data_IF_917035917709
#
_entry.id   IF_917035917709
#
_cell.length_a   1.000
_cell.length_b   1.000
_cell.length_c   1.000
_cell.angle_alpha   90.00
_cell.angle_beta   90.00
_cell.angle_gamma   90.00
#
_symmetry.space_group_name_H-M   'P 1'
#
loop_
_entity.id
_entity.type
_entity.pdbx_description
1 polymer ?
#
# COMPACT_ATOMS: atom_id res chain seq x y z
N UNK A 1 -4.72 10.17 11.07
CA UNK A 1 -6.01 9.46 12.14
C UNK A 1 -5.50 9.08 13.29
N UNK A 2 -6.41 8.96 14.27
CA UNK A 2 -5.88 8.14 15.09
C UNK A 2 -5.18 6.70 15.32
N UNK A 3 -5.68 6.38 14.39
CA UNK A 3 -4.99 5.09 13.93
C UNK A 3 -3.09 5.20 13.80
N UNK A 4 -2.88 6.44 13.05
CA UNK A 4 -1.75 6.66 12.77
C UNK A 4 -0.61 6.79 13.44
N UNK A 5 -1.37 7.14 14.37
CA UNK A 5 -0.41 7.60 16.00
C UNK A 5 -0.33 6.28 16.70
N UNK A 6 -1.41 5.40 17.07
CA UNK A 6 -1.44 3.86 17.13
C UNK A 6 -0.31 3.23 16.33
N UNK A 7 -0.45 3.11 15.30
CA UNK A 7 0.22 2.01 14.42
C UNK A 7 1.74 2.13 14.27
N UNK A 8 2.55 3.13 14.87
CA UNK A 8 3.64 3.62 14.52
C UNK A 8 4.39 3.14 13.16
N UNK A 9 4.36 3.35 11.56
CA UNK A 9 4.85 2.77 10.52
C UNK A 9 6.27 2.86 10.50
N UNK A 10 7.24 1.80 10.21
CA UNK A 10 8.56 2.19 10.04
C UNK A 10 8.72 2.87 8.49
N UNK A 11 7.49 2.25 7.88
CA UNK A 11 7.53 2.38 6.30
C UNK A 11 6.18 3.68 5.95
N UNK A 12 6.32 4.30 5.30
CA UNK A 12 5.51 5.26 4.70
C UNK A 12 5.45 5.12 2.89
N UNK A 13 4.63 4.43 2.25
CA UNK A 13 4.66 4.23 0.97
C UNK A 13 3.51 5.23 0.26
N UNK A 14 4.51 5.97 -0.79
CA UNK A 14 3.56 6.59 -1.79
C UNK A 14 3.17 5.99 -3.41
N UNK A 15 2.01 6.01 -3.66
CA UNK A 15 2.04 5.52 -5.29
C UNK A 15 1.77 6.63 -5.76
N UNK A 16 2.18 7.13 -7.34
CA UNK A 16 2.36 8.39 -7.97
C UNK A 16 1.91 7.48 -9.60
N UNK A 17 1.42 8.44 -10.10
CA UNK A 17 0.64 8.01 -11.05
C UNK A 17 1.19 9.13 -12.48
N UNK A 18 2.53 9.20 -12.90
CA UNK A 18 2.84 10.26 -13.74
C UNK A 18 2.99 9.98 -15.23
N UNK A 19 2.21 9.98 -15.70
CA UNK A 19 1.75 9.30 -16.87
C UNK A 19 1.75 10.40 -17.62
N UNK A 20 1.61 11.62 -17.74
CA UNK A 20 2.18 13.09 -18.44
C UNK A 20 3.69 13.51 -18.21
N UNK A 21 4.79 12.87 -17.90
CA UNK A 21 5.75 13.50 -17.30
C UNK A 21 6.96 12.69 -18.00
N UNK A 22 8.22 12.87 -18.29
CA UNK A 22 8.83 11.97 -19.18
C UNK A 22 9.94 11.35 -17.77
N UNK A 23 9.76 9.78 -18.05
CA UNK A 23 10.76 9.37 -16.92
C UNK A 23 11.99 9.80 -16.75
N UNK A 24 12.57 9.98 -17.71
CA UNK A 24 13.92 10.15 -17.50
C UNK A 24 14.52 11.71 -16.66
N UNK A 25 13.25 12.85 -17.00
CA UNK A 25 13.44 13.75 -16.29
C UNK A 25 13.37 13.77 -15.25
N UNK A 26 12.39 12.76 -14.37
CA UNK A 26 11.86 12.41 -12.97
C UNK A 26 12.98 11.92 -12.46
N UNK A 27 13.57 10.75 -12.95
CA UNK A 27 14.36 10.02 -12.58
C UNK A 27 16.24 10.93 -12.09
N UNK A 28 16.09 11.30 -13.55
CA UNK A 28 17.55 12.26 -13.41
C UNK A 28 17.59 13.29 -12.07
N UNK A 29 16.60 13.95 -11.79
CA UNK A 29 15.99 14.85 -10.91
C UNK A 29 16.07 14.71 -9.62
N UNK A 30 15.47 13.15 -9.45
CA UNK A 30 15.74 12.60 -7.55
C UNK A 30 16.86 11.98 -7.95
N UNK A 31 17.69 11.22 -8.56
CA UNK A 31 19.39 10.80 -8.62
C UNK A 31 19.66 12.20 -8.27
N UNK A 32 19.83 13.21 -8.62
CA UNK A 32 20.45 14.72 -8.43
C UNK A 32 20.15 15.14 -6.65
N UNK A 33 19.02 14.45 -6.08
CA UNK A 33 18.30 15.29 -4.67
C UNK A 33 18.94 13.94 -4.18
N UNK A 34 20.41 12.75 -4.66
CA UNK A 34 20.57 11.82 -3.90
C UNK A 34 19.44 10.75 -3.50
N UNK A 35 18.18 10.63 -4.29
CA UNK A 35 17.49 9.61 -3.83
C UNK A 35 17.94 8.25 -4.90
N UNK A 36 18.10 7.32 -3.96
CA UNK A 36 18.22 5.80 -4.89
C UNK A 36 16.76 5.63 -5.94
N UNK A 37 17.17 5.14 -6.70
CA UNK A 37 15.87 4.96 -8.01
C UNK A 37 16.20 3.87 -8.89
N UNK A 38 15.47 3.07 -8.68
CA UNK A 38 15.41 1.54 -9.57
C UNK A 38 14.62 0.97 -10.54
N UNK A 39 14.24 0.42 -11.27
CA UNK A 39 13.64 0.45 -12.65
C UNK A 39 13.11 -1.00 -12.52
N UNK A 40 11.86 -0.86 -12.48
CA UNK A 40 11.30 -2.39 -12.60
C UNK A 40 10.97 -2.98 -13.67
N UNK A 41 12.32 -3.39 -13.95
CA UNK A 41 11.64 -4.49 -15.27
C UNK A 41 11.28 -5.58 -15.69
N UNK A 42 10.26 -5.84 -16.23
CA UNK A 42 9.19 -6.64 -16.43
C UNK A 42 10.32 -8.64 -16.62
N UNK A 43 11.23 -8.00 -16.81
CA UNK A 43 11.75 -9.26 -17.83
C UNK A 43 12.60 -10.37 -16.40
N UNK A 44 12.45 -9.41 -14.89
CA UNK A 44 13.25 -9.68 -14.22
C UNK A 44 11.96 -10.12 -12.44
N UNK A 45 12.46 -11.37 -11.90
CA UNK A 45 11.74 -12.09 -10.90
C UNK A 45 10.78 -10.48 -10.02
N UNK A 46 9.75 -10.56 -9.81
CA UNK A 46 9.05 -9.15 -9.24
C UNK A 46 10.27 -9.64 -7.76
N UNK A 47 10.32 -10.51 -6.85
CA UNK A 47 10.67 -10.96 -5.65
C UNK A 47 12.05 -10.26 -5.93
N UNK A 48 12.56 -10.70 -6.53
CA UNK A 48 13.89 -10.67 -6.48
C UNK A 48 14.41 -9.20 -6.45
N UNK A 49 14.11 -8.11 -7.84
CA UNK A 49 14.25 -6.95 -7.62
C UNK A 49 13.80 -5.86 -6.92
N UNK A 50 12.74 -6.51 -5.78
CA UNK A 50 12.21 -5.51 -4.57
C UNK A 50 13.16 -6.40 -3.77
N UNK A 51 13.91 -7.45 -3.18
CA UNK A 51 15.16 -7.71 -2.62
C UNK A 51 16.69 -6.85 -2.67
N UNK A 52 16.55 -6.80 -4.02
CA UNK A 52 17.73 -6.22 -4.40
C UNK A 52 17.62 -4.91 -4.39
N UNK A 53 16.42 -3.92 -4.50
CA UNK A 53 16.12 -2.56 -4.76
C UNK A 53 16.53 -2.43 -2.95
N UNK A 54 15.90 -2.99 -2.00
CA UNK A 54 15.53 -3.25 -0.55
C UNK A 54 16.86 -3.20 0.58
N UNK A 55 17.73 -4.17 -0.17
CA UNK A 55 19.17 -4.13 0.06
C UNK A 55 20.14 -2.87 -0.10
N UNK A 56 19.82 -2.48 -1.47
CA UNK A 56 20.24 -1.40 -2.23
C UNK A 56 20.48 0.07 -1.29
N UNK A 57 18.92 0.00 -0.46
CA UNK A 57 18.82 1.20 -0.50
C UNK A 57 18.73 1.24 0.93
N UNK A 58 17.88 3.01 1.65
CA UNK A 58 17.69 3.16 2.99
C UNK A 58 17.27 4.37 3.06
N UNK A 59 16.11 4.34 4.58
CA UNK A 59 15.02 5.45 4.40
C UNK A 59 13.58 4.71 4.88
N UNK A 60 12.94 5.69 5.20
CA UNK A 60 11.57 4.89 5.97
C UNK A 60 10.50 5.49 4.60
N UNK A 61 10.53 6.18 3.74
CA UNK A 61 9.71 6.84 2.58
C UNK A 61 10.11 5.71 1.25
N UNK A 62 9.28 5.94 0.67
CA UNK A 62 9.04 4.67 -0.27
C UNK A 62 8.38 5.15 -1.68
N UNK A 63 8.47 5.08 -2.87
CA UNK A 63 7.58 5.73 -3.54
C UNK A 63 7.62 4.99 -4.87
N UNK A 64 6.38 4.54 -5.60
CA UNK A 64 6.09 3.41 -6.59
C UNK A 64 5.67 4.50 -7.77
N UNK A 65 6.29 4.90 -8.69
CA UNK A 65 6.12 5.72 -9.91
C UNK A 65 5.84 4.62 -10.90
N UNK A 66 4.67 5.39 -11.62
CA UNK A 66 3.85 4.53 -12.58
C UNK A 66 3.76 5.57 -13.77
N UNK A 67 4.72 5.63 -14.64
CA UNK A 67 4.49 6.49 -15.77
C UNK A 67 3.93 5.65 -17.12
N UNK A 68 3.19 4.47 -16.30
CA UNK A 68 2.27 4.07 -18.09
C UNK A 68 2.94 3.30 -18.73
N UNK A 69 2.39 2.29 -19.29
CA UNK A 69 2.66 1.38 -20.17
C UNK A 69 3.54 0.15 -19.83
N UNK A 70 3.60 0.21 -18.71
CA UNK A 70 4.10 -0.86 -17.84
C UNK A 70 5.50 -0.76 -17.39
N UNK A 71 6.49 0.67 -17.40
CA UNK A 71 7.57 1.23 -16.84
C UNK A 71 6.93 1.77 -15.64
N UNK A 72 7.89 1.27 -14.59
CA UNK A 72 7.51 1.12 -13.03
C UNK A 72 8.91 1.23 -12.41
N UNK A 73 8.95 2.65 -11.56
CA UNK A 73 10.34 3.08 -11.14
C UNK A 73 10.17 2.90 -9.67
N UNK A 74 11.08 2.25 -8.31
CA UNK A 74 10.98 2.22 -7.15
C UNK A 74 11.99 3.64 -6.61
N UNK A 75 11.68 4.32 -5.79
CA UNK A 75 12.81 5.66 -4.77
C UNK A 75 12.39 5.18 -3.64
N UNK A 76 13.55 4.98 -3.26
CA UNK A 76 13.40 5.53 -1.61
C UNK A 76 14.11 6.75 -0.62
N UNK A 77 13.57 7.12 -0.05
CA UNK A 77 14.37 8.57 0.62
C UNK A 77 14.22 8.47 2.35
N UNK A 78 14.62 8.82 2.60
CA UNK A 78 15.07 9.39 3.81
C UNK A 78 13.75 10.45 4.70
N UNK A 79 14.01 11.38 3.36
CA UNK A 79 12.83 12.34 3.74
C UNK A 79 11.50 12.60 2.91
N UNK A 80 10.45 13.02 3.39
CA UNK A 80 9.58 12.79 2.20
C UNK A 80 9.99 13.95 1.02
N UNK A 81 9.56 13.39 -0.19
CA UNK A 81 9.61 13.81 -1.01
C UNK A 81 8.63 15.24 -1.58
N UNK A 82 9.02 16.91 -1.46
CA UNK A 82 8.43 17.60 -1.81
C UNK A 82 8.20 18.18 -2.99
N UNK A 83 7.44 17.82 -3.96
CA UNK A 83 7.14 18.44 -5.51
C UNK A 83 5.59 18.72 -5.36
N UNK A 84 5.25 19.76 -5.72
CA UNK A 84 3.96 20.40 -6.15
C UNK A 84 3.51 20.48 -7.53
N UNK A 85 4.27 20.36 -8.09
CA UNK A 85 3.84 19.82 -9.67
C UNK A 85 3.26 18.26 -9.98
N UNK A 86 3.66 17.80 -9.09
CA UNK A 86 3.28 16.27 -8.58
C UNK A 86 1.65 15.50 -8.64
N UNK A 87 0.78 14.57 -8.78
CA UNK A 87 -0.19 14.50 -8.52
C UNK A 87 -0.70 13.88 -6.86
N UNK A 88 -1.71 14.40 -6.56
CA UNK A 88 -2.21 13.92 -5.13
C UNK A 88 -1.47 12.23 -5.52
N UNK A 89 -0.78 11.51 -4.35
CA UNK A 89 -0.09 10.23 -4.23
C UNK A 89 -1.31 9.66 -3.43
N UNK A 90 -1.75 8.12 -3.63
CA UNK A 90 -2.56 7.63 -3.00
C UNK A 90 -1.41 6.96 -2.04
N UNK A 91 -1.44 6.98 -0.60
CA UNK A 91 -0.21 7.07 0.59
C UNK A 91 -1.33 5.43 1.17
N UNK A 92 0.14 4.87 1.54
CA UNK A 92 -0.05 3.46 2.16
C UNK A 92 1.21 3.39 3.24
N UNK A 93 1.18 2.49 4.31
CA UNK A 93 1.43 2.26 5.84
C UNK A 93 2.48 0.66 5.63
N UNK A 94 3.49 0.68 5.80
CA UNK A 94 3.97 -0.45 6.64
C UNK A 94 4.46 -0.78 7.26
N UNK A 95 4.65 -1.80 7.86
CA UNK A 95 5.11 -2.43 9.51
C UNK A 95 6.60 -3.17 9.58
N UNK A 96 6.68 -3.10 8.65
CA UNK A 96 8.36 -3.74 8.74
C UNK A 96 8.41 -3.50 7.01
N UNK A 97 10.15 -4.24 6.65
CA UNK A 97 10.48 -4.62 5.73
C UNK A 97 9.87 -5.53 5.14
N UNK A 98 9.54 -6.66 5.57
CA UNK A 98 8.64 -7.80 5.08
C UNK A 98 6.95 -7.42 4.24
N UNK A 99 5.93 -6.54 5.32
CA UNK A 99 5.06 -5.82 4.86
C UNK A 99 5.59 -4.75 3.50
N UNK A 100 6.69 -4.17 3.57
CA UNK A 100 6.68 -3.33 2.32
C UNK A 100 6.86 -4.17 1.23
N UNK A 101 7.64 -5.38 1.20
CA UNK A 101 8.05 -6.54 0.52
C UNK A 101 7.00 -6.79 -0.03
N UNK A 102 6.06 -7.09 0.58
CA UNK A 102 5.03 -7.81 0.13
C UNK A 102 4.11 -6.54 -0.60
N UNK A 103 4.21 -5.71 -0.16
CA UNK A 103 3.49 -4.53 -0.71
C UNK A 103 4.02 -4.05 -2.07
N UNK A 104 5.14 -4.10 -2.30
CA UNK A 104 5.58 -3.47 -3.35
C UNK A 104 5.58 -4.92 -4.66
N UNK A 105 5.41 -5.93 -4.05
CA UNK A 105 5.45 -6.94 -5.47
C UNK A 105 3.91 -7.46 -5.49
N UNK A 106 2.59 -7.26 -4.34
CA UNK A 106 1.85 -7.08 -5.16
C UNK A 106 0.82 -6.22 -5.79
N UNK A 107 1.86 -5.44 -5.89
CA UNK A 107 1.48 -3.72 -6.76
C UNK A 107 2.33 -4.10 -8.13
N UNK A 108 3.35 -5.23 -8.15
CA UNK A 108 4.12 -5.69 -9.43
C UNK A 108 3.29 -6.16 -10.37
N UNK A 109 2.85 -7.27 -9.66
CA UNK A 109 1.90 -8.79 -10.27
C UNK A 109 0.62 -8.53 -9.90
N UNK A 110 -0.28 -9.49 -10.25
CA UNK A 110 -1.54 -9.10 -10.24
C UNK A 110 -1.56 -10.58 -9.63
N UNK A 111 -1.20 -11.39 -10.04
CA UNK A 111 -1.11 -12.87 -9.43
C UNK A 111 -1.05 -12.50 -7.74
N UNK A 112 -0.10 -11.81 -7.33
CA UNK A 112 0.40 -12.13 -5.66
C UNK A 112 -0.65 -10.85 -5.38
N UNK A 113 -1.35 -9.98 -5.94
CA UNK A 113 -2.50 -9.03 -5.46
C UNK A 113 -3.42 -10.41 -4.97
N UNK A 114 -3.65 -11.35 -5.86
CA UNK A 114 -4.76 -11.80 -5.59
C UNK A 114 -4.58 -12.50 -4.41
N UNK A 115 -3.45 -13.33 -4.47
CA UNK A 115 -2.69 -13.83 -3.07
C UNK A 115 -2.45 -13.34 -1.89
N UNK A 116 -2.62 -12.01 -1.54
CA UNK A 116 -2.52 -11.29 -0.71
C UNK A 116 -3.63 -10.69 -0.13
N UNK A 117 -4.52 -10.35 -1.11
CA UNK A 117 -5.74 -9.86 -0.98
C UNK A 117 -6.78 -10.79 -0.75
N UNK A 118 -7.10 -11.62 -0.59
CA UNK A 118 -7.78 -13.05 -0.96
C UNK A 118 -8.13 -13.42 0.64
N UNK A 119 -7.34 -14.03 1.43
CA UNK A 119 -7.43 -14.01 2.58
C UNK A 119 -8.09 -13.38 3.57
N UNK A 120 -7.71 -11.95 3.89
CA UNK A 120 -8.51 -11.18 4.28
C UNK A 120 -10.13 -10.86 3.93
N UNK A 121 -10.16 -10.82 2.78
CA UNK A 121 -11.28 -11.04 2.30
C UNK A 121 -12.52 -12.00 2.47
N UNK A 122 -11.93 -12.93 2.14
CA UNK A 122 -12.80 -14.48 3.03
C UNK A 122 -12.99 -14.28 4.36
N UNK A 123 -12.20 -13.55 4.98
CA UNK A 123 -12.41 -13.82 6.51
C UNK A 123 -13.13 -12.90 6.81
N UNK A 124 -12.94 -11.15 6.09
CA UNK A 124 -14.46 -10.64 6.26
C UNK A 124 -15.86 -11.18 5.38
N UNK A 125 -15.96 -11.50 4.45
CA UNK A 125 -16.94 -12.29 3.73
C UNK A 125 -17.54 -13.22 4.63
N UNK A 126 -17.01 -13.80 5.26
CA UNK A 126 -17.76 -14.90 6.22
C UNK A 126 -18.46 -14.55 7.13
N UNK A 127 -17.83 -13.18 8.07
CA UNK A 127 -17.69 -12.45 9.13
C UNK A 127 -19.15 -11.41 9.04
N UNK A 128 -19.37 -11.28 7.83
CA UNK A 128 -20.37 -9.90 7.31
C UNK A 128 -21.57 -10.76 6.93
N UNK A 129 -21.06 -11.78 6.27
CA UNK A 129 -22.37 -13.05 6.09
C UNK A 129 -23.18 -13.78 7.40
N UNK A 130 -22.23 -13.84 8.25
CA UNK A 130 -22.73 -13.94 9.61
C UNK A 130 -23.31 -13.13 10.57
N UNK A 131 -23.16 -11.46 10.27
CA UNK A 131 -23.81 -10.94 10.90
C UNK A 131 -24.96 -10.60 10.00
N UNK A 132 -24.77 -10.26 8.82
CA UNK A 132 -26.36 -10.41 7.79
C UNK A 132 -27.70 -11.37 8.44
N UNK A 133 -27.09 -12.34 8.22
CA UNK A 133 -27.96 -13.45 8.31
C UNK A 133 -28.36 -13.61 9.66
N UNK A 134 -28.26 -13.22 10.98
CA UNK A 134 -28.40 -12.66 12.35
C UNK A 134 -29.22 -11.77 12.50
N UNK A 135 -28.50 -10.36 11.81
CA UNK A 135 -29.06 -9.34 11.95
C UNK A 135 -30.68 -8.65 10.93
N UNK A 136 -30.75 -9.28 9.72
CA UNK A 136 -32.05 -9.51 9.27
C UNK A 136 -33.06 -10.29 9.74
N UNK A 137 -32.57 -11.29 10.46
CA UNK A 137 -34.25 -12.56 10.67
C UNK A 137 -34.52 -12.12 11.72
N UNK A 138 -33.89 -11.64 12.56
CA UNK A 138 -34.52 -11.82 14.25
C UNK A 138 -35.06 -10.06 14.81
N UNK A 139 -33.86 -9.33 14.00
CA UNK A 139 -34.32 -7.83 14.52
C UNK A 139 -33.81 -6.43 13.66
N UNK A 140 -35.25 -5.80 13.37
CA UNK A 140 -34.59 -4.61 12.93
C UNK A 140 -33.90 -3.25 13.63
N UNK A 141 -33.57 -3.31 14.45
CA UNK A 141 -32.40 -2.61 15.45
C UNK A 141 -31.26 -2.68 15.33
N UNK A 142 -31.04 -4.54 14.53
CA UNK A 142 -29.16 -4.59 14.14
C UNK A 142 -28.82 -3.90 12.84
N UNK A 143 -30.11 -3.34 11.83
CA UNK A 143 -29.79 -2.32 10.68
C UNK A 143 -28.79 -0.99 11.19
N UNK A 144 -29.60 -0.51 11.69
CA UNK A 144 -29.01 0.86 12.72
C UNK A 144 -27.72 0.68 13.63
N UNK A 145 -27.35 -0.57 14.18
CA UNK A 145 -26.18 -0.70 14.57
C UNK A 145 -25.18 -0.90 13.69
N UNK A 146 -25.16 -1.45 12.35
CA UNK A 146 -24.31 -1.51 11.50
C UNK A 146 -23.96 -0.54 11.04
N UNK A 147 -25.10 0.57 10.78
CA UNK A 147 -24.19 2.18 10.33
C UNK A 147 -23.44 3.09 10.65
N UNK A 148 -24.17 2.84 12.63
CA UNK A 148 -22.45 3.19 13.21
C UNK A 148 -21.53 2.72 13.82
N UNK A 149 -21.47 1.21 13.89
CA UNK A 149 -20.54 0.28 13.68
C UNK A 149 -19.60 0.27 12.29
N UNK A 150 -20.13 0.62 10.99
CA UNK A 150 -19.46 0.70 10.49
C UNK A 150 -18.11 1.48 10.18
N UNK A 151 -17.96 2.94 10.74
CA UNK A 151 -16.85 3.27 11.18
C UNK A 151 -15.74 3.22 12.00
N UNK A 152 -16.53 2.11 12.89
CA UNK A 152 -15.50 1.34 14.42
C UNK A 152 -14.96 -0.03 13.43
N UNK A 153 -15.65 -0.53 12.94
CA UNK A 153 -15.28 -1.99 11.77
C UNK A 153 -14.28 -0.94 10.86
N UNK A 154 -14.14 -0.43 10.11
CA UNK A 154 -13.47 -0.14 8.75
C UNK A 154 -11.76 0.50 9.44
N UNK A 155 -11.65 0.72 10.87
CA UNK A 155 -10.86 1.48 11.70
C UNK A 155 -10.08 0.21 12.29
N UNK A 156 -11.04 -0.98 12.75
CA UNK A 156 -10.65 -2.02 12.93
C UNK A 156 -10.11 -3.08 12.12
N UNK A 157 -10.63 -3.12 11.10
CA UNK A 157 -10.43 -3.80 9.95
C UNK A 157 -8.80 -3.25 9.20
N UNK A 158 -8.54 -1.94 9.33
CA UNK A 158 -7.29 -1.47 8.91
C UNK A 158 -6.54 -1.94 10.10
N UNK A 159 -6.59 -2.00 11.41
CA UNK A 159 -5.36 -2.36 12.19
C UNK A 159 -5.47 -3.96 12.16
N UNK A 160 -6.39 -4.66 11.80
CA UNK A 160 -6.38 -6.20 11.06
C UNK A 160 -5.39 -6.17 10.14
N UNK A 161 -5.88 -5.58 8.95
CA UNK A 161 -5.09 -5.76 7.48
C UNK A 161 -3.88 -5.50 8.13
N UNK A 162 -3.20 -4.39 8.82
CA UNK A 162 -1.85 -3.73 9.04
C UNK A 162 -1.29 -5.23 10.16
N UNK A 163 -1.93 -5.70 11.15
CA UNK A 163 -1.19 -6.65 12.05
C UNK A 163 -0.78 -8.14 11.06
N UNK A 164 -2.38 -8.95 10.21
CA UNK A 164 -1.91 -9.79 9.15
C UNK A 164 -1.16 -9.78 7.89
N UNK A 165 -1.17 -8.69 7.41
CA UNK A 165 -0.35 -8.29 6.06
C UNK A 165 0.64 -7.54 6.35
N UNK A 166 0.71 -6.60 6.77
CA UNK A 166 1.62 -5.68 7.42
C UNK A 166 1.78 -4.74 6.61
N UNK A 167 0.66 -4.10 6.23
CA UNK A 167 0.65 -3.40 5.09
C UNK A 167 -0.74 -2.31 5.06
N UNK A 168 -1.28 -1.41 5.50
CA UNK A 168 -2.72 -0.87 5.11
C UNK A 168 -2.13 0.16 4.64
N UNK A 169 -3.64 1.32 3.84
CA UNK A 169 -3.89 2.29 3.23
C UNK A 169 -4.23 3.58 4.47
N UNK A 170 -3.10 4.51 4.29
CA UNK A 170 -3.34 5.67 4.91
C UNK A 170 -4.74 6.23 5.32
#
# INVERSE_FOLDING_TARGET
MIVERLLKPSYRIRVLELRKFEPNEVVKGLRGKGIYVFELTRDLDAELAVESFLASSYGGYVYIIDFGEGRKFLARSTEPIKEDSWPTPKRFMARDENGLKRFIVSRTSLRERLLTELPPLVIWGAVFLGIINRAFRDNPGGSLFLVFFGFILNDLAKLVEYALIGYCEE
#
